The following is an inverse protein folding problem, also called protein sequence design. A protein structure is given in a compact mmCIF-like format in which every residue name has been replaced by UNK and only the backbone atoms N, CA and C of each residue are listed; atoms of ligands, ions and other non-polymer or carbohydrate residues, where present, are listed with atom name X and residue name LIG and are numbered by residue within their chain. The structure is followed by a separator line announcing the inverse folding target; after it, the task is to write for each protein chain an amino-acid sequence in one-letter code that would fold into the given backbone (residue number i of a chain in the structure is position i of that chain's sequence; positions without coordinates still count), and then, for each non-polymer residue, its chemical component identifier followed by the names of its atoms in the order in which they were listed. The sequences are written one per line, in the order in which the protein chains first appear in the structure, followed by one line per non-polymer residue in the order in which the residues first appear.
data_IF_247628607442
#
_entry.id   IF_247628607442
#
_cell.length_a   1.000
_cell.length_b   1.000
_cell.length_c   1.000
_cell.angle_alpha   90.00
_cell.angle_beta   90.00
_cell.angle_gamma   90.00
#
_symmetry.space_group_name_H-M   'P 1'
#
loop_
_entity.id
_entity.type
_entity.pdbx_description
1 polymer ?
#
# COMPACT_ATOMS: atom_id res chain seq x y z
N UNK A 1 -5.42 11.76 -7.73
CA UNK A 1 -6.13 13.03 -8.85
C UNK A 1 -6.60 13.67 -8.21
N UNK A 2 -6.37 14.99 -8.98
CA UNK A 2 -6.90 16.18 -8.68
C UNK A 2 -7.71 16.80 -10.18
N UNK A 3 -9.08 17.33 -9.74
CA UNK A 3 -10.01 17.38 -10.59
C UNK A 3 -9.95 18.61 -10.76
N UNK A 4 -10.11 19.79 -11.93
CA UNK A 4 -9.34 21.11 -12.43
C UNK A 4 -10.64 21.67 -13.04
N UNK A 5 -11.41 22.66 -12.69
CA UNK A 5 -12.83 23.46 -13.81
C UNK A 5 -11.87 25.00 -13.71
N UNK A 6 -12.20 25.59 -14.73
CA UNK A 6 -12.38 26.86 -15.35
C UNK A 6 -13.35 27.98 -15.26
N UNK A 7 -14.22 27.31 -14.16
CA UNK A 7 -15.63 28.27 -13.46
C UNK A 7 -14.78 29.83 -12.84
N UNK A 8 -15.96 30.89 -13.12
CA UNK A 8 -15.75 31.86 -12.06
C UNK A 8 -16.24 31.94 -10.35
N UNK A 9 -17.29 30.75 -10.41
CA UNK A 9 -18.08 30.69 -8.85
C UNK A 9 -17.07 29.03 -8.78
N UNK A 10 -17.39 29.30 -7.11
CA UNK A 10 -16.43 27.41 -6.93
C UNK A 10 -17.58 26.68 -7.41
N UNK A 11 -17.45 25.71 -8.12
CA UNK A 11 -18.25 24.58 -8.89
C UNK A 11 -19.09 23.52 -7.49
N UNK A 12 -19.97 23.17 -7.65
CA UNK A 12 -20.18 22.25 -6.63
C UNK A 12 -19.82 20.53 -7.24
N UNK A 13 -18.91 20.05 -5.81
CA UNK A 13 -18.01 19.18 -6.10
C UNK A 13 -19.31 18.06 -5.22
N UNK A 14 -18.77 16.58 -5.48
CA UNK A 14 -19.85 15.28 -4.90
C UNK A 14 -19.26 14.29 -5.27
N UNK A 15 -18.86 13.04 -4.56
CA UNK A 15 -18.34 11.60 -4.92
C UNK A 15 -19.68 10.47 -4.76
N UNK A 16 -20.21 9.90 -5.72
CA UNK A 16 -21.09 9.46 -5.46
C UNK A 16 -20.67 7.84 -4.60
N UNK A 17 -20.04 8.09 -4.18
CA UNK A 17 -19.22 6.57 -2.86
C UNK A 17 -18.55 7.41 -2.67
N UNK A 18 -18.64 7.78 -1.17
CA UNK A 18 -17.50 8.56 -0.34
C UNK A 18 -17.04 7.28 0.44
N UNK A 19 -17.16 6.04 0.70
CA UNK A 19 -16.69 5.00 1.36
C UNK A 19 -15.40 4.63 0.06
N UNK A 20 -15.47 5.13 -1.18
CA UNK A 20 -14.10 4.41 -2.11
C UNK A 20 -13.49 5.51 -1.82
N UNK A 21 -14.26 7.14 -2.16
CA UNK A 21 -13.30 8.36 -2.32
C UNK A 21 -13.89 9.68 -1.79
N UNK A 22 -13.36 10.52 -1.36
CA UNK A 22 -14.48 11.68 -0.60
C UNK A 22 -13.89 13.17 -2.25
N UNK A 23 -14.26 13.64 -1.73
CA UNK A 23 -13.78 15.14 -2.87
C UNK A 23 -13.79 16.30 -1.35
N UNK A 24 -13.17 16.86 -1.35
CA UNK A 24 -13.01 18.03 -0.63
C UNK A 24 -13.44 19.39 -1.13
N UNK A 25 -13.40 20.48 -0.72
CA UNK A 25 -13.69 22.03 -0.69
C UNK A 25 -12.63 22.41 -2.00
N UNK A 26 -13.12 23.10 -3.01
CA UNK A 26 -12.64 23.48 -4.07
C UNK A 26 -11.59 24.72 -3.66
N UNK A 27 -10.25 24.89 -4.13
CA UNK A 27 -9.10 25.99 -3.96
C UNK A 27 -9.40 26.44 -5.21
N UNK A 28 -9.01 28.06 -5.34
CA UNK A 28 -9.14 28.76 -5.88
C UNK A 28 -7.59 28.85 -6.69
N UNK A 29 -7.86 28.73 -7.68
CA UNK A 29 -5.90 28.62 -8.44
C UNK A 29 -5.98 29.53 -9.62
N UNK A 30 -4.93 30.08 -10.15
CA UNK A 30 -5.05 30.11 -12.21
C UNK A 30 -4.81 28.73 -12.87
N UNK A 31 -5.37 29.16 -13.98
CA UNK A 31 -4.64 27.90 -14.95
C UNK A 31 -3.69 28.48 -15.73
N UNK A 32 -3.24 27.90 -16.48
CA UNK A 32 -2.27 28.25 -17.71
C UNK A 32 -1.98 29.43 -18.69
N UNK A 33 -3.62 30.04 -18.71
CA UNK A 33 -3.86 31.16 -19.39
C UNK A 33 -3.89 32.84 -18.09
N UNK A 34 -3.97 32.28 -16.59
CA UNK A 34 -3.99 33.06 -15.79
C UNK A 34 -5.26 33.44 -15.90
N UNK A 35 -6.41 32.65 -16.54
CA UNK A 35 -7.70 32.59 -15.98
C UNK A 35 -7.89 31.78 -14.53
N UNK A 36 -9.04 32.37 -13.83
CA UNK A 36 -9.40 31.81 -12.46
C UNK A 36 -9.86 30.41 -12.88
N UNK A 37 -9.28 29.25 -12.07
CA UNK A 37 -9.75 27.96 -12.03
C UNK A 37 -9.43 27.55 -10.06
N UNK A 38 -10.32 26.27 -10.64
CA UNK A 38 -10.46 25.40 -9.09
C UNK A 38 -9.70 24.08 -9.47
N UNK A 39 -9.22 24.07 -7.81
CA UNK A 39 -8.73 22.56 -7.74
C UNK A 39 -9.59 21.91 -6.43
N UNK A 40 -9.43 20.40 -6.74
CA UNK A 40 -10.78 19.74 -6.00
C UNK A 40 -9.38 18.60 -5.19
N UNK A 41 -9.46 18.56 -4.26
CA UNK A 41 -8.87 17.10 -3.57
C UNK A 41 -9.78 15.97 -3.71
N UNK A 42 -8.97 14.56 -4.13
CA UNK A 42 -9.86 13.84 -4.15
C UNK A 42 -9.17 12.91 -3.58
N UNK A 43 -9.60 12.44 -2.48
CA UNK A 43 -9.13 11.35 -1.21
C UNK A 43 -9.24 10.49 -1.36
N UNK A 44 -9.07 8.69 -1.65
CA UNK A 44 -9.13 7.91 -1.75
C UNK A 44 -9.31 7.19 -0.17
N UNK A 45 -10.72 6.82 -0.31
CA UNK A 45 -10.67 5.93 1.24
C UNK A 45 -10.80 4.24 1.45
N UNK A 46 -11.07 3.94 0.24
CA UNK A 46 -11.00 2.25 0.11
C UNK A 46 -10.82 2.04 -1.07
N UNK A 47 -10.90 0.72 -1.60
CA UNK A 47 -10.48 0.42 -3.14
C UNK A 47 -11.60 0.32 -3.36
N UNK A 48 -11.60 0.38 -5.12
CA UNK A 48 -13.11 0.60 -5.58
C UNK A 48 -13.14 1.45 -6.89
N UNK A 49 -13.96 1.62 -7.46
CA UNK A 49 -14.32 2.60 -8.66
C UNK A 49 -15.20 3.44 -7.99
N UNK A 50 -15.03 4.85 -8.19
CA UNK A 50 -15.97 5.87 -7.87
C UNK A 50 -16.16 7.12 -8.89
N UNK A 51 -17.31 7.48 -9.49
CA UNK A 51 -17.76 8.64 -9.77
C UNK A 51 -17.39 10.05 -9.60
N UNK A 52 -16.68 11.02 -9.48
CA UNK A 52 -16.59 12.28 -9.07
C UNK A 52 -17.36 13.50 -9.71
N UNK A 53 -18.64 14.20 -9.43
CA UNK A 53 -18.69 14.72 -9.87
C UNK A 53 -18.05 16.43 -9.86
N UNK A 54 -17.79 17.14 -10.58
CA UNK A 54 -17.57 18.26 -10.67
C UNK A 54 -18.67 19.28 -11.51
N UNK A 55 -19.82 19.69 -10.91
CA UNK A 55 -20.98 20.38 -11.58
C UNK A 55 -21.11 20.23 -12.70
N UNK A 56 -21.91 18.73 -13.08
CA UNK A 56 -21.71 17.53 -14.25
C UNK A 56 -20.73 17.05 -14.80
N UNK A 57 -19.18 17.63 -14.40
CA UNK A 57 -18.27 16.76 -15.34
C UNK A 57 -17.74 15.94 -14.31
N UNK A 58 -17.78 14.44 -14.97
CA UNK A 58 -18.14 13.17 -14.50
C UNK A 58 -16.56 12.54 -14.36
N UNK A 59 -15.97 12.38 -13.74
CA UNK A 59 -14.85 12.17 -13.58
C UNK A 59 -14.45 10.44 -12.83
N UNK A 60 -14.13 9.29 -13.89
CA UNK A 60 -14.07 8.32 -13.47
C UNK A 60 -12.87 7.59 -12.12
N UNK A 61 -13.12 7.97 -11.47
CA UNK A 61 -11.72 7.58 -10.17
C UNK A 61 -11.54 5.65 -9.69
N UNK A 62 -10.63 5.48 -10.24
CA UNK A 62 -9.99 3.84 -9.56
C UNK A 62 -9.07 4.42 -8.08
N UNK A 63 -9.59 3.88 -7.29
CA UNK A 63 -9.01 3.90 -5.80
C UNK A 63 -8.31 2.19 -5.97
N UNK A 64 -6.90 2.04 -6.23
CA UNK A 64 -6.26 0.96 -5.82
C UNK A 64 -6.34 0.48 -4.33
N UNK A 65 -6.09 -0.83 -3.90
CA UNK A 65 -5.55 -1.74 -2.81
C UNK A 65 -4.22 -1.73 -2.90
N UNK A 66 -3.74 -2.18 -2.28
CA UNK A 66 -2.37 -2.93 -1.83
C UNK A 66 -1.72 -2.96 -0.85
N UNK A 67 -0.10 -3.60 -0.73
CA UNK A 67 0.85 -3.69 0.53
C UNK A 67 1.91 -2.97 -0.19
N UNK A 68 2.61 -2.32 0.87
CA UNK A 68 4.35 -2.15 1.17
C UNK A 68 4.55 -2.91 2.19
N UNK A 69 6.14 -3.29 1.30
CA UNK A 69 7.25 -4.12 2.62
C UNK A 69 8.13 -3.30 2.39
N UNK A 70 8.80 -3.22 3.49
CA UNK A 70 9.67 -2.39 4.24
C UNK A 70 11.57 -2.85 3.48
N UNK A 71 11.54 -4.37 3.34
CA UNK A 71 12.54 -5.45 3.43
C UNK A 71 12.59 -5.90 2.07
N UNK A 72 13.93 -5.92 0.92
CA UNK A 72 14.25 -7.08 0.58
C UNK A 72 14.75 -8.45 0.63
N UNK A 73 15.26 -7.99 1.47
CA UNK A 73 16.36 -9.49 2.22
C UNK A 73 16.84 -8.88 3.52
N UNK A 74 16.96 -10.13 4.02
CA UNK A 74 17.59 -10.32 5.48
C UNK A 74 18.61 -11.47 5.51
N UNK A 75 19.60 -11.27 6.07
CA UNK A 75 20.10 -12.47 6.60
C UNK A 75 20.32 -12.46 7.89
N UNK A 76 20.46 -13.82 8.65
CA UNK A 76 20.59 -14.13 10.35
C UNK A 76 21.36 -15.38 10.53
N UNK A 77 21.96 -15.66 11.36
CA UNK A 77 21.77 -16.67 12.26
C UNK A 77 20.89 -17.90 12.87
N UNK A 78 21.33 -18.74 12.87
CA UNK A 78 19.73 -19.20 13.43
C UNK A 78 19.28 -19.21 14.74
N UNK A 79 18.07 -18.95 15.00
CA UNK A 79 17.76 -18.49 16.05
C UNK A 79 17.50 -17.11 16.19
N UNK A 80 17.80 -16.37 14.94
CA UNK A 80 17.87 -15.12 15.14
C UNK A 80 16.26 -14.57 14.64
N UNK A 81 15.97 -13.15 15.05
CA UNK A 81 14.64 -12.84 14.76
C UNK A 81 14.62 -11.44 13.83
N UNK A 82 13.68 -11.10 12.85
CA UNK A 82 13.48 -9.78 12.38
C UNK A 82 12.24 -9.17 11.97
N UNK A 83 11.85 -8.20 11.94
CA UNK A 83 10.49 -7.91 11.56
C UNK A 83 10.32 -7.08 10.43
N UNK A 84 10.02 -7.34 9.52
CA UNK A 84 9.67 -6.88 8.20
C UNK A 84 8.47 -5.97 8.19
N UNK A 85 8.04 -4.96 8.46
CA UNK A 85 7.17 -3.62 8.29
C UNK A 85 6.50 -3.90 6.87
N UNK A 86 4.94 -3.90 7.23
CA UNK A 86 4.40 -4.25 5.68
C UNK A 86 2.91 -3.34 5.93
N UNK A 87 2.68 -2.24 5.71
CA UNK A 87 1.79 -1.36 5.33
C UNK A 87 0.57 -1.26 4.35
N UNK A 88 -0.51 -1.97 4.72
CA UNK A 88 -1.65 -2.28 3.85
C UNK A 88 -2.66 -1.36 3.70
N UNK A 89 -2.93 -0.88 2.67
CA UNK A 89 -3.86 0.20 2.20
C UNK A 89 -4.83 -0.65 1.25
N UNK A 90 -6.39 -0.24 1.68
CA UNK A 90 -7.52 -0.82 1.15
C UNK A 90 -7.44 -2.29 0.82
N UNK A 91 -6.64 -3.18 1.02
CA UNK A 91 -6.62 -4.36 0.97
C UNK A 91 -7.71 -4.97 1.96
N UNK A 92 -8.72 -5.86 1.65
CA UNK A 92 -9.78 -6.55 2.39
C UNK A 92 -9.42 -7.24 3.00
N UNK A 93 -10.37 -7.35 4.60
CA UNK A 93 -9.59 -8.60 5.53
C UNK A 93 -9.68 -9.99 5.10
N UNK A 94 -8.51 -10.87 5.40
CA UNK A 94 -8.56 -12.06 4.90
C UNK A 94 -7.95 -12.31 3.27
N UNK A 95 -7.92 -11.42 2.83
CA UNK A 95 -7.28 -11.18 1.52
C UNK A 95 -5.95 -10.82 1.20
N UNK A 96 -5.16 -10.79 1.91
CA UNK A 96 -3.68 -10.77 2.21
C UNK A 96 -3.24 -11.67 3.07
N UNK A 97 -2.06 -12.74 2.17
CA UNK A 97 -1.50 -14.17 3.01
C UNK A 97 0.37 -13.88 3.13
N UNK A 98 0.38 -14.36 4.35
CA UNK A 98 2.10 -13.70 4.13
C UNK A 98 2.49 -15.57 4.44
N UNK A 99 3.12 -16.26 3.95
CA UNK A 99 3.94 -17.40 4.44
C UNK A 99 5.04 -17.57 3.96
N UNK A 100 6.30 -18.87 4.24
CA UNK A 100 7.64 -18.50 4.33
C UNK A 100 7.64 -19.99 2.85
N UNK A 101 8.92 -19.95 1.73
CA UNK A 101 8.79 -20.96 1.17
C UNK A 101 10.36 -21.00 1.84
N UNK A 102 10.39 -22.27 1.69
CA UNK A 102 11.69 -23.27 2.30
C UNK A 102 11.54 -23.17 3.80
N UNK A 103 12.36 -24.37 4.76
CA UNK A 103 12.27 -24.65 6.17
C UNK A 103 13.29 -24.01 7.03
N UNK A 104 14.38 -23.04 5.95
CA UNK A 104 15.52 -22.11 6.89
C UNK A 104 14.34 -20.91 7.75
N UNK A 105 13.18 -20.44 7.89
CA UNK A 105 12.39 -19.91 8.83
C UNK A 105 11.06 -19.72 8.80
N UNK A 106 10.53 -18.82 9.89
CA UNK A 106 9.16 -19.41 10.22
C UNK A 106 8.83 -17.28 10.10
N UNK A 107 7.25 -17.59 9.65
CA UNK A 107 6.64 -16.10 9.79
C UNK A 107 5.16 -16.32 10.46
N UNK A 108 5.20 -14.95 11.65
CA UNK A 108 4.57 -15.17 12.38
C UNK A 108 3.81 -13.27 12.40
N UNK A 109 2.33 -12.61 12.32
CA UNK A 109 2.15 -11.68 12.38
C UNK A 109 1.88 -11.50 13.98
N UNK A 110 3.25 -9.91 14.61
CA UNK A 110 3.33 -9.92 15.81
C UNK A 110 2.50 -8.89 16.01
N UNK A 111 2.45 -7.73 15.12
CA UNK A 111 1.34 -6.70 15.67
C UNK A 111 0.46 -6.30 14.29
N UNK A 112 -0.41 -5.47 14.58
CA UNK A 112 -1.38 -4.94 13.46
C UNK A 112 -2.05 -3.64 14.06
N UNK A 113 -1.68 -2.32 13.74
CA UNK A 113 -2.38 -1.36 13.97
C UNK A 113 -2.51 -0.59 12.74
N UNK A 114 -4.40 -0.64 12.47
CA UNK A 114 -4.80 0.11 11.42
C UNK A 114 -3.77 0.35 9.99
N UNK A 115 -3.89 -1.15 9.74
CA UNK A 115 -3.18 -1.58 8.40
C UNK A 115 -1.83 -1.29 8.61
N UNK A 116 -0.81 -1.11 9.53
CA UNK A 116 0.74 -1.16 9.61
C UNK A 116 0.66 -2.24 10.60
N UNK A 117 1.26 -3.20 9.94
CA UNK A 117 1.69 -4.64 10.26
C UNK A 117 3.02 -4.97 10.46
N UNK A 118 3.34 -5.40 11.52
CA UNK A 118 4.84 -6.08 11.99
C UNK A 118 4.67 -8.07 11.57
N UNK A 119 5.86 -8.03 10.73
CA UNK A 119 5.91 -9.89 10.61
C UNK A 119 6.96 -9.76 10.99
N UNK A 120 7.19 -10.89 12.46
CA UNK A 120 8.10 -11.45 12.94
C UNK A 120 9.21 -12.54 11.90
N UNK A 121 9.86 -12.77 11.10
CA UNK A 121 10.58 -13.78 11.07
C UNK A 121 11.68 -14.19 11.88
N UNK A 122 11.68 -15.53 11.89
CA UNK A 122 12.56 -16.35 13.23
C UNK A 122 13.46 -17.08 11.86
N UNK A 123 14.79 -17.15 12.15
CA UNK A 123 15.71 -18.44 11.09
C UNK A 123 15.25 -19.39 12.25
N UNK A 124 14.84 -20.58 11.49
CA UNK A 124 15.05 -22.05 12.20
C UNK A 124 16.42 -22.79 12.02
N UNK A 125 16.87 -22.58 10.48
CA UNK A 125 17.77 -23.49 10.74
C UNK A 125 18.52 -23.16 9.02
N UNK A 126 20.04 -23.50 8.97
CA UNK A 126 20.65 -22.78 7.68
C UNK A 126 20.24 -23.40 6.35
N UNK A 127 20.04 -22.07 5.81
CA UNK A 127 19.43 -22.14 4.37
C UNK A 127 19.14 -21.00 3.66
N UNK A 128 18.26 -20.78 2.73
CA UNK A 128 17.77 -19.69 1.86
C UNK A 128 16.35 -20.10 2.09
N UNK A 129 15.53 -18.89 2.05
CA UNK A 129 13.78 -18.89 1.33
C UNK A 129 13.48 -17.28 0.91
N UNK A 130 12.31 -17.40 0.95
CA UNK A 130 11.39 -16.16 1.13
C UNK A 130 10.06 -15.97 2.01
N UNK A 131 9.92 -14.82 2.73
CA UNK A 131 8.59 -14.45 3.03
C UNK A 131 7.89 -13.74 1.63
N UNK A 132 6.82 -14.59 1.67
CA UNK A 132 6.05 -14.60 0.76
C UNK A 132 4.45 -13.32 0.61
N UNK A 133 4.15 -12.19 0.30
CA UNK A 133 3.20 -11.41 0.36
C UNK A 133 2.39 -11.91 -0.42
N UNK A 134 0.57 -12.30 -0.27
CA UNK A 134 0.34 -12.71 -1.90
C UNK A 134 -0.93 -11.82 -1.44
N UNK A 135 -1.71 -11.11 -2.21
CA UNK A 135 -2.69 -10.77 -2.09
C UNK A 135 -3.77 -11.79 -3.21
N UNK A 136 -5.20 -11.84 -2.48
CA UNK A 136 -5.52 -12.83 -3.33
C UNK A 136 -6.32 -11.95 -4.64
N UNK A 137 -6.35 -12.45 -6.14
CA UNK A 137 -6.28 -11.84 -6.89
C UNK A 137 -5.62 -10.83 -7.75
N UNK A 138 -4.63 -10.10 -6.54
CA UNK A 138 -3.50 -9.35 -6.72
C UNK A 138 -2.12 -9.45 -7.34
N UNK A 139 -1.19 -8.93 -7.07
CA UNK A 139 0.04 -8.79 -7.23
C UNK A 139 0.83 -9.71 -6.19
N UNK A 140 2.34 -10.18 -6.35
CA UNK A 140 3.31 -11.49 -5.58
C UNK A 140 4.21 -10.39 -4.68
N UNK A 141 4.55 -10.23 -3.82
CA UNK A 141 5.69 -10.01 -3.57
C UNK A 141 6.58 -10.45 -2.65
N UNK A 142 7.88 -10.65 -2.15
CA UNK A 142 8.68 -11.09 -1.37
C UNK A 142 9.84 -10.57 -1.29
N UNK A 143 9.98 -11.04 0.66
CA UNK A 143 11.45 -11.02 0.96
C UNK A 143 12.40 -12.30 1.33
N UNK A 144 13.41 -12.04 0.46
CA UNK A 144 14.64 -12.92 0.89
C UNK A 144 14.99 -13.21 1.97
N UNK A 145 15.36 -14.05 2.36
CA UNK A 145 15.68 -14.51 3.68
C UNK A 145 16.75 -15.57 3.57
N UNK A 146 18.25 -15.46 4.13
CA UNK A 146 19.29 -16.52 4.09
C UNK A 146 19.57 -16.24 5.27
N UNK A 147 19.46 -17.80 6.01
CA UNK A 147 20.01 -18.12 7.44
C UNK A 147 20.98 -18.82 7.12
N UNK A 148 22.36 -18.45 8.01
CA UNK A 148 23.74 -18.73 7.83
C UNK A 148 24.31 -18.99 9.17
N UNK A 149 25.15 -20.30 9.45
CA UNK A 149 25.97 -20.24 10.74
C UNK A 149 26.92 -18.99 10.82
N UNK A 150 27.16 -18.29 12.08
CA UNK A 150 27.75 -17.57 12.03
C UNK A 150 27.30 -16.21 11.44
N UNK A 151 26.47 -16.19 10.87
CA UNK A 151 25.85 -14.93 10.06
C UNK A 151 26.25 -13.33 11.19
N UNK A 152 26.43 -12.48 10.53
CA UNK A 152 25.99 -11.34 11.46
C UNK A 152 24.52 -10.77 10.81
N UNK A 153 23.54 -10.26 11.66
CA UNK A 153 22.42 -10.19 11.16
C UNK A 153 22.65 -8.72 10.61
N UNK A 154 22.00 -8.66 9.12
CA UNK A 154 21.81 -7.74 8.19
C UNK A 154 21.24 -7.75 7.06
N UNK A 155 20.63 -7.14 6.55
CA UNK A 155 19.94 -6.73 5.48
C UNK A 155 19.52 -5.67 4.27
N UNK A 156 18.61 -5.66 3.16
CA UNK A 156 18.30 -4.75 2.44
C UNK A 156 16.88 -4.04 2.50
N UNK A 157 16.64 -3.04 2.95
CA UNK A 157 15.61 -2.43 2.91
C UNK A 157 15.45 -2.02 1.46
N UNK A 158 13.86 -1.94 1.48
CA UNK A 158 13.59 -1.66 0.17
C UNK A 158 11.80 -1.31 0.36
N UNK A 159 11.73 -0.74 -1.05
CA UNK A 159 9.85 -0.24 -0.92
C UNK A 159 9.51 -0.68 -2.02
N UNK A 160 8.88 -2.10 -1.27
CA UNK A 160 8.34 -2.84 -2.44
C UNK A 160 6.86 -2.70 -2.54
N UNK A 161 6.15 -2.64 -3.33
CA UNK A 161 4.72 -2.22 -3.46
C UNK A 161 4.11 -3.56 -4.40
N UNK A 162 3.01 -3.82 -3.66
CA UNK A 162 2.15 -5.11 -4.42
C UNK A 162 1.19 -4.31 -4.26
N UNK A 163 -0.16 -4.23 -5.54
CA UNK A 163 -1.23 -3.92 -6.17
C UNK A 163 -2.38 -4.75 -5.80
N UNK A 164 -3.75 -4.68 -5.50
CA UNK A 164 -4.96 -5.62 -5.68
C UNK A 164 -5.03 -5.90 -7.08
#
# INVERSE_FOLDING_TARGET
MLATTGASQMPHAMSYNSAVATVGAGKQVKDKSGNQAWLYPVTGVSSGKVTIDIDGQKMLTKVSSGIIVDTASYTMAPGGKYCVGVKVKGVQSGKLSVYTTGSCCSVNLLKDTNGDRLYQVTGTQAGSGYVVFYIEGGEVISTKIDVQNGAQAGGKSARLVALA
#
